data_IF_952799193438
#
_entry.id   IF_952799193438
#
_cell.length_a   1.000
_cell.length_b   1.000
_cell.length_c   1.000
_cell.angle_alpha   90.00
_cell.angle_beta   90.00
_cell.angle_gamma   90.00
#
_symmetry.space_group_name_H-M   'P 1'
#
loop_
_entity.id
_entity.type
_entity.pdbx_description
1 polymer ?
#
# COMPACT_ATOMS: atom_id res chain seq x y z
N UNK A 1 -63.50 -26.91 1.83
CA UNK A 1 -62.35 -25.82 1.89
C UNK A 1 -62.82 -25.47 -0.19
N UNK A 2 -63.00 -24.80 -0.38
CA UNK A 2 -63.82 -24.57 -1.74
C UNK A 2 -62.77 -23.39 -2.54
N UNK A 3 -61.37 -24.18 -3.08
CA UNK A 3 -60.45 -23.24 -3.79
C UNK A 3 -60.81 -23.12 -5.38
N UNK A 4 -61.94 -21.95 -5.24
CA UNK A 4 -62.40 -21.00 -6.81
C UNK A 4 -61.09 -20.44 -7.19
N UNK A 5 -60.74 -20.70 -8.00
CA UNK A 5 -59.58 -20.50 -9.06
C UNK A 5 -60.12 -19.64 -10.24
N UNK A 6 -59.64 -18.11 -10.18
CA UNK A 6 -60.37 -17.23 -11.39
C UNK A 6 -60.26 -17.31 -12.86
N UNK A 7 -61.25 -17.15 -13.54
CA UNK A 7 -61.42 -17.26 -15.14
C UNK A 7 -60.21 -16.64 -15.50
N UNK A 8 -60.02 -17.21 -16.98
CA UNK A 8 -60.12 -18.24 -17.96
C UNK A 8 -59.54 -17.07 -19.61
N UNK A 9 -58.61 -17.71 -19.61
CA UNK A 9 -57.95 -16.95 -21.20
C UNK A 9 -56.99 -17.98 -21.67
N UNK A 10 -56.52 -18.97 -21.07
CA UNK A 10 -54.91 -19.40 -21.52
C UNK A 10 -55.49 -21.13 -21.99
N UNK A 11 -55.45 -21.51 -23.44
CA UNK A 11 -55.70 -23.10 -23.56
C UNK A 11 -55.40 -23.91 -22.80
N UNK A 12 -54.03 -23.29 -22.03
CA UNK A 12 -53.71 -24.81 -20.90
C UNK A 12 -53.94 -25.09 -20.04
N UNK A 13 -54.88 -24.22 -19.17
CA UNK A 13 -55.85 -24.28 -18.25
C UNK A 13 -57.01 -25.40 -18.12
N UNK A 14 -56.71 -26.45 -17.47
CA UNK A 14 -57.43 -27.41 -17.01
C UNK A 14 -59.31 -26.38 -17.04
N UNK A 15 -60.24 -26.86 -17.83
CA UNK A 15 -61.28 -25.60 -18.26
C UNK A 15 -62.51 -27.12 -17.57
N UNK A 16 -61.97 -27.57 -16.59
CA UNK A 16 -62.96 -28.37 -15.62
C UNK A 16 -63.84 -27.36 -14.76
N UNK A 17 -65.28 -27.38 -15.32
CA UNK A 17 -66.31 -26.32 -15.20
C UNK A 17 -66.90 -27.00 -13.18
N UNK A 18 -65.85 -28.09 -12.70
CA UNK A 18 -66.58 -28.43 -11.21
C UNK A 18 -64.87 -28.74 -10.69
N UNK A 19 -65.24 -28.61 -9.35
CA UNK A 19 -64.02 -28.79 -8.54
C UNK A 19 -62.90 -29.88 -9.27
N UNK A 20 -61.34 -29.63 -8.58
CA UNK A 20 -60.45 -30.89 -9.09
C UNK A 20 -60.76 -31.85 -7.87
N UNK A 21 -60.58 -32.81 -8.16
CA UNK A 21 -60.29 -34.41 -7.06
C UNK A 21 -58.87 -34.26 -7.25
N UNK A 22 -58.52 -34.71 -5.70
CA UNK A 22 -56.85 -35.33 -5.54
C UNK A 22 -56.45 -35.42 -6.23
N UNK A 23 -56.36 -36.45 -6.90
CA UNK A 23 -55.94 -37.69 -7.74
C UNK A 23 -55.68 -36.35 -8.92
N UNK A 24 -56.30 -35.75 -9.70
CA UNK A 24 -56.33 -34.45 -10.61
C UNK A 24 -54.94 -33.33 -10.21
N UNK A 25 -55.36 -33.36 -8.92
CA UNK A 25 -54.56 -32.25 -8.20
C UNK A 25 -53.03 -33.22 -7.83
N UNK A 26 -52.76 -34.01 -7.29
CA UNK A 26 -51.76 -34.60 -7.85
C UNK A 26 -50.96 -34.72 -8.82
N UNK A 27 -51.98 -34.81 -10.14
CA UNK A 27 -51.04 -35.27 -11.48
C UNK A 27 -50.75 -33.82 -11.65
N UNK A 28 -51.54 -33.04 -11.61
CA UNK A 28 -51.02 -31.60 -11.89
C UNK A 28 -49.53 -31.47 -11.46
N UNK A 29 -49.47 -31.69 -10.03
CA UNK A 29 -48.55 -31.26 -9.50
C UNK A 29 -47.18 -32.18 -9.61
N UNK A 30 -47.29 -33.63 -10.62
CA UNK A 30 -45.93 -34.03 -10.81
C UNK A 30 -46.28 -34.05 -11.96
N UNK A 31 -46.92 -33.34 -12.85
CA UNK A 31 -46.30 -32.55 -14.55
C UNK A 31 -45.48 -31.90 -14.05
N UNK A 32 -45.91 -30.83 -12.86
CA UNK A 32 -45.03 -29.57 -12.98
C UNK A 32 -43.38 -29.89 -12.48
N UNK A 33 -43.43 -31.19 -11.63
CA UNK A 33 -42.35 -31.92 -11.21
C UNK A 33 -41.54 -32.63 -11.83
N UNK A 34 -42.39 -33.08 -12.65
CA UNK A 34 -41.19 -34.14 -13.88
C UNK A 34 -41.10 -33.14 -15.11
N UNK A 35 -41.58 -32.28 -15.11
CA UNK A 35 -40.94 -31.08 -16.57
C UNK A 35 -39.64 -30.92 -16.12
N UNK A 36 -38.94 -31.13 -17.47
CA UNK A 36 -37.64 -30.90 -17.27
C UNK A 36 -37.50 -29.46 -17.23
N UNK A 37 -38.70 -28.67 -17.94
CA UNK A 37 -38.54 -26.79 -17.71
C UNK A 37 -39.70 -26.48 -17.63
N UNK A 38 -39.97 -25.73 -16.36
CA UNK A 38 -41.29 -25.26 -16.16
C UNK A 38 -41.44 -23.91 -16.56
N UNK A 39 -41.78 -23.19 -18.00
CA UNK A 39 -42.05 -21.91 -18.14
C UNK A 39 -43.54 -21.66 -17.44
N UNK A 40 -43.43 -20.06 -17.45
CA UNK A 40 -44.28 -19.71 -16.44
C UNK A 40 -44.82 -18.28 -17.63
N UNK A 41 -45.89 -17.98 -17.81
CA UNK A 41 -46.02 -17.32 -19.39
C UNK A 41 -47.40 -16.43 -18.83
N UNK A 42 -47.65 -14.95 -19.24
CA UNK A 42 -48.94 -13.99 -18.51
C UNK A 42 -50.03 -14.87 -19.81
N UNK A 43 -51.10 -13.67 -19.95
CA UNK A 43 -52.17 -14.01 -20.67
C UNK A 43 -51.76 -13.28 -22.04
N UNK A 44 -50.71 -12.77 -22.46
CA UNK A 44 -50.12 -12.47 -23.63
C UNK A 44 -49.02 -13.08 -24.48
N UNK A 45 -48.89 -14.10 -23.61
CA UNK A 45 -47.95 -15.71 -24.06
C UNK A 45 -46.39 -14.94 -23.85
N UNK A 46 -46.12 -13.73 -22.90
CA UNK A 46 -44.60 -13.25 -22.70
C UNK A 46 -44.50 -14.10 -21.33
N UNK A 47 -43.24 -14.31 -21.22
CA UNK A 47 -42.91 -14.90 -19.96
C UNK A 47 -43.32 -14.02 -18.79
N UNK A 48 -44.01 -14.66 -18.10
CA UNK A 48 -44.70 -14.58 -16.74
C UNK A 48 -43.44 -14.41 -15.74
N UNK A 49 -43.08 -13.52 -14.92
CA UNK A 49 -42.25 -13.20 -13.68
C UNK A 49 -43.02 -14.21 -12.76
N UNK A 50 -42.54 -15.07 -12.01
CA UNK A 50 -43.06 -16.59 -11.00
C UNK A 50 -43.22 -15.33 -9.52
N UNK A 51 -43.76 -14.83 -8.82
CA UNK A 51 -43.89 -14.02 -7.52
C UNK A 51 -44.58 -13.03 -7.99
N UNK A 52 -45.42 -12.68 -7.71
CA UNK A 52 -46.55 -10.79 -8.03
C UNK A 52 -45.82 -9.88 -6.68
N UNK A 53 -45.00 -10.34 -6.09
CA UNK A 53 -45.10 -9.19 -5.23
C UNK A 53 -43.44 -9.42 -4.86
N UNK A 54 -42.41 -9.05 -6.26
CA UNK A 54 -41.19 -8.36 -6.04
C UNK A 54 -40.41 -9.70 -6.99
N UNK A 55 -39.47 -9.57 -7.88
CA UNK A 55 -38.84 -10.95 -9.17
C UNK A 55 -38.31 -11.84 -8.52
N UNK A 56 -39.06 -12.78 -8.85
CA UNK A 56 -38.77 -14.61 -7.91
C UNK A 56 -37.35 -14.97 -9.15
N UNK A 57 -36.91 -14.66 -9.51
CA UNK A 57 -35.04 -15.29 -9.15
C UNK A 57 -34.05 -14.36 -8.97
N UNK A 58 -34.22 -13.97 -7.47
CA UNK A 58 -33.46 -12.63 -6.82
C UNK A 58 -31.95 -13.91 -6.33
N UNK A 59 -30.91 -13.91 -7.24
CA UNK A 59 -29.59 -14.32 -7.03
C UNK A 59 -29.05 -13.23 -6.31
N UNK A 60 -28.92 -12.81 -5.03
CA UNK A 60 -28.24 -11.68 -4.37
C UNK A 60 -26.99 -12.08 -4.56
N UNK A 61 -26.15 -11.38 -5.25
CA UNK A 61 -24.61 -11.11 -4.59
C UNK A 61 -24.42 -10.38 -3.72
N UNK A 62 -22.92 -11.44 -2.78
CA UNK A 62 -22.80 -10.81 -1.37
C UNK A 62 -21.84 -10.24 -1.44
N UNK A 63 -21.29 -9.53 -1.04
CA UNK A 63 -19.71 -8.82 -0.44
C UNK A 63 -19.32 -8.02 -2.12
N UNK A 64 -18.21 -8.95 -2.41
CA UNK A 64 -17.97 -8.30 -4.15
C UNK A 64 -18.32 -8.77 -5.27
N UNK A 65 -19.73 -10.04 -4.85
CA UNK A 65 -20.43 -10.52 -6.19
C UNK A 65 -21.55 -9.57 -6.85
N UNK A 66 -21.28 -9.63 -8.21
CA UNK A 66 -22.16 -8.95 -8.27
C UNK A 66 -23.22 -10.18 -9.18
N UNK A 67 -24.28 -10.06 -9.72
CA UNK A 67 -25.18 -11.10 -10.39
C UNK A 67 -26.10 -10.53 -10.96
N UNK A 68 -25.84 -10.69 -12.39
CA UNK A 68 -26.90 -10.50 -13.63
C UNK A 68 -27.53 -11.34 -14.37
N UNK A 69 -29.07 -11.23 -14.65
CA UNK A 69 -29.24 -12.35 -15.30
C UNK A 69 -29.84 -11.55 -16.64
N UNK A 70 -29.22 -11.75 -17.84
CA UNK A 70 -29.17 -11.30 -19.14
C UNK A 70 -29.42 -12.47 -20.43
N UNK A 71 -29.76 -11.61 -21.72
CA UNK A 71 -30.42 -12.38 -22.75
C UNK A 71 -28.62 -12.91 -23.57
N UNK A 72 -28.24 -13.96 -24.17
CA UNK A 72 -27.58 -14.17 -24.85
C UNK A 72 -28.02 -13.31 -26.70
N UNK A 73 -26.97 -13.60 -27.37
CA UNK A 73 -27.63 -12.89 -28.51
C UNK A 73 -28.09 -14.03 -29.42
N UNK A 74 -28.37 -15.01 -28.96
CA UNK A 74 -29.62 -16.03 -29.99
C UNK A 74 -30.79 -16.07 -28.41
N UNK A 75 -31.16 -15.16 -27.71
CA UNK A 75 -32.20 -14.51 -26.98
C UNK A 75 -32.48 -16.09 -25.75
N UNK A 76 -31.55 -16.62 -25.34
CA UNK A 76 -31.51 -17.20 -24.45
C UNK A 76 -30.64 -16.89 -23.21
N UNK A 77 -31.96 -16.99 -22.23
CA UNK A 77 -31.39 -15.97 -20.59
C UNK A 77 -30.02 -16.99 -20.13
N UNK A 78 -29.27 -15.62 -19.97
CA UNK A 78 -28.06 -16.20 -19.04
C UNK A 78 -27.76 -15.25 -17.88
N UNK A 79 -27.33 -16.37 -16.90
CA UNK A 79 -26.77 -15.68 -15.86
C UNK A 79 -25.19 -15.75 -15.41
N UNK A 80 -24.93 -14.17 -14.95
CA UNK A 80 -23.32 -13.96 -15.17
C UNK A 80 -23.18 -12.98 -13.81
N UNK A 81 -22.53 -14.36 -12.98
CA UNK A 81 -22.08 -14.28 -11.67
C UNK A 81 -20.08 -13.83 -11.66
N UNK A 82 -20.46 -12.27 -11.30
CA UNK A 82 -19.00 -11.49 -11.53
C UNK A 82 -18.04 -10.98 -10.37
N UNK A 83 -17.24 -11.32 -9.18
CA UNK A 83 -16.41 -11.00 -8.58
C UNK A 83 -15.57 -9.16 -8.79
N UNK A 84 -16.04 -8.38 -8.42
CA UNK A 84 -15.03 -7.51 -8.75
C UNK A 84 -13.97 -7.46 -7.63
N UNK A 85 -12.99 -7.99 -8.18
CA UNK A 85 -11.58 -8.07 -7.55
C UNK A 85 -11.01 -6.87 -6.96
N UNK A 86 -10.59 -6.98 -6.38
CA UNK A 86 -10.33 -5.79 -5.19
C UNK A 86 -9.46 -4.78 -6.51
N UNK A 87 -9.95 -3.45 -7.04
CA UNK A 87 -9.74 -2.75 -7.73
C UNK A 87 -8.66 -1.83 -7.53
N UNK A 88 -8.14 -1.67 -6.49
CA UNK A 88 -6.90 -0.94 -5.93
C UNK A 88 -6.73 -1.23 -4.60
N UNK A 89 -5.57 -1.06 -4.07
CA UNK A 89 -4.55 -1.48 -2.78
C UNK A 89 -4.98 -0.42 -1.65
N UNK A 90 -6.07 0.35 -1.84
CA UNK A 90 -6.53 1.46 -1.36
C UNK A 90 -7.71 0.99 -0.12
N UNK A 91 -8.15 0.03 -1.08
CA UNK A 91 -9.64 -0.76 -0.04
C UNK A 91 -8.92 -1.49 0.82
N UNK A 92 -7.85 -2.12 0.48
CA UNK A 92 -7.65 -3.10 1.21
C UNK A 92 -6.59 -2.70 2.50
N UNK A 93 -6.91 -2.66 3.77
CA UNK A 93 -6.47 -2.19 5.00
C UNK A 93 -5.23 -2.88 5.77
N UNK A 94 -5.09 -4.83 4.90
CA UNK A 94 -3.94 -5.53 4.99
C UNK A 94 -3.49 -6.18 4.01
N UNK A 95 -3.10 -5.38 3.06
CA UNK A 95 -2.39 -5.79 1.57
C UNK A 95 -1.63 -6.74 1.69
N UNK A 96 -1.75 -7.97 1.11
CA UNK A 96 -1.09 -8.99 0.99
C UNK A 96 -0.45 -8.96 -0.63
N UNK A 97 0.73 -8.81 -1.59
CA UNK A 97 1.27 -9.17 -2.33
C UNK A 97 1.47 -10.82 -2.53
N UNK A 98 0.14 -11.51 -3.80
CA UNK A 98 0.80 -12.71 -4.17
C UNK A 98 1.41 -13.01 -4.96
N UNK A 99 2.52 -11.79 -5.57
CA UNK A 99 3.74 -11.81 -6.16
C UNK A 99 4.47 -11.02 -5.83
N UNK A 100 5.38 -9.93 -6.54
CA UNK A 100 6.40 -8.94 -7.08
C UNK A 100 5.66 -7.92 -7.20
N UNK A 101 5.26 -6.84 -6.98
CA UNK A 101 4.71 -5.21 -7.36
C UNK A 101 5.53 -5.07 -8.66
N UNK A 102 5.03 -5.27 -9.68
CA UNK A 102 5.31 -4.16 -10.77
C UNK A 102 5.06 -2.94 -10.37
N UNK A 103 5.90 -2.06 -10.44
CA UNK A 103 5.58 -0.79 -10.79
C UNK A 103 5.35 0.23 -12.07
N UNK A 104 5.83 -1.29 -12.93
CA UNK A 104 5.02 -0.52 -14.42
C UNK A 104 5.55 0.86 -15.13
N UNK A 105 6.61 1.56 -14.65
CA UNK A 105 7.06 2.52 -14.84
C UNK A 105 6.89 3.51 -14.01
N UNK A 106 5.75 3.41 -12.99
CA UNK A 106 5.72 4.47 -11.54
C UNK A 106 6.95 4.41 -11.12
N UNK A 107 6.52 4.94 -9.36
CA UNK A 107 7.30 5.26 -8.39
C UNK A 107 6.21 5.17 -7.35
N UNK A 108 7.31 4.67 -6.26
CA UNK A 108 6.50 4.33 -4.79
C UNK A 108 6.88 5.17 -3.93
N UNK A 109 5.93 6.49 -3.73
CA UNK A 109 6.32 7.82 -3.51
C UNK A 109 5.26 8.30 -2.82
N UNK A 110 5.81 8.99 -1.00
CA UNK A 110 5.55 9.82 -0.32
C UNK A 110 5.04 11.00 -0.71
N UNK A 111 3.73 11.70 -0.61
CA UNK A 111 3.62 12.98 -1.34
C UNK A 111 3.24 14.20 0.03
N UNK A 112 3.21 13.38 1.30
CA UNK A 112 2.95 14.44 1.98
C UNK A 112 4.34 14.50 3.33
N UNK A 113 5.58 14.36 2.59
CA UNK A 113 6.66 14.06 3.33
C UNK A 113 6.94 13.01 4.15
N UNK A 114 6.36 11.83 4.49
CA UNK A 114 6.21 11.26 5.51
C UNK A 114 7.19 9.56 4.41
N UNK A 115 7.90 9.21 5.83
CA UNK A 115 8.73 8.41 5.25
C UNK A 115 7.93 7.06 4.59
N UNK A 116 8.88 6.73 3.80
CA UNK A 116 8.42 5.30 2.85
C UNK A 116 8.86 4.26 3.99
N UNK A 117 8.19 3.32 4.78
CA UNK A 117 9.15 2.48 5.75
C UNK A 117 8.35 1.02 5.07
N UNK A 118 10.14 0.41 5.12
CA UNK A 118 10.53 -1.10 4.42
C UNK A 118 11.19 -1.48 5.72
N UNK A 119 10.25 -2.65 6.40
CA UNK A 119 10.62 -2.69 7.76
C UNK A 119 10.16 -4.56 7.31
N UNK A 120 11.34 -5.58 6.81
CA UNK A 120 11.28 -6.79 7.29
C UNK A 120 11.59 -7.52 8.86
N UNK A 121 10.28 -9.13 8.82
CA UNK A 121 9.97 -8.98 9.81
C UNK A 121 11.07 -10.35 10.35
N UNK A 122 12.03 -10.48 11.46
CA UNK A 122 13.05 -11.19 11.89
C UNK A 122 14.44 -11.25 11.12
N UNK A 123 14.64 -12.19 10.14
CA UNK A 123 16.08 -11.88 9.51
C UNK A 123 15.16 -11.88 7.82
N UNK A 124 14.46 -10.74 8.09
CA UNK A 124 14.29 -10.73 6.37
C UNK A 124 15.18 -9.09 6.40
N UNK A 125 15.31 -8.81 4.86
CA UNK A 125 16.09 -7.88 4.44
C UNK A 125 15.53 -7.02 3.38
N UNK A 126 15.50 -6.04 3.27
CA UNK A 126 15.77 -5.14 2.06
C UNK A 126 16.68 -5.06 1.24
N UNK A 127 16.50 -5.87 0.20
CA UNK A 127 17.40 -5.65 -0.93
C UNK A 127 17.33 -4.60 -2.35
N UNK A 128 18.16 -4.17 -2.29
CA UNK A 128 18.64 -2.97 -3.38
C UNK A 128 19.40 -3.72 -4.37
N UNK A 129 18.97 -3.16 -6.09
CA UNK A 129 20.72 -3.57 -6.91
C UNK A 129 20.37 -2.60 -7.30
N UNK A 130 21.86 -1.91 -7.83
CA UNK A 130 21.77 -0.74 -8.62
C UNK A 130 21.14 0.92 -7.68
N UNK A 131 21.43 0.57 -6.48
CA UNK A 131 20.71 2.17 -6.05
C UNK A 131 21.46 3.40 -6.33
N UNK A 132 20.51 4.46 -6.56
CA UNK A 132 20.94 5.10 -6.51
C UNK A 132 20.99 6.34 -5.09
N UNK A 133 21.39 6.34 -4.32
CA UNK A 133 21.59 7.05 -3.13
C UNK A 133 22.45 8.53 -3.12
N UNK A 134 21.31 9.87 -2.97
CA UNK A 134 21.85 10.79 -2.73
C UNK A 134 22.09 11.72 -1.41
N UNK A 135 22.99 12.00 -1.03
CA UNK A 135 22.81 12.26 0.86
C UNK A 135 22.34 14.01 0.37
N UNK A 136 21.53 14.39 1.68
CA UNK A 136 21.56 15.65 2.11
C UNK A 136 22.60 16.32 2.51
N UNK A 137 22.87 17.35 1.80
CA UNK A 137 24.40 18.25 2.26
C UNK A 137 23.78 19.26 3.17
N UNK A 138 23.52 19.15 4.44
CA UNK A 138 23.55 20.46 5.30
C UNK A 138 24.63 21.57 6.12
N UNK A 139 24.42 23.06 5.30
CA UNK A 139 25.51 23.89 5.83
C UNK A 139 25.50 24.30 6.99
N UNK A 140 25.97 24.09 8.17
CA UNK A 140 26.08 24.93 9.50
C UNK A 140 26.18 26.29 9.37
N UNK A 141 27.27 27.00 7.72
CA UNK A 141 27.61 27.94 7.97
C UNK A 141 28.37 28.24 8.74
N UNK A 142 29.06 29.76 8.63
CA UNK A 142 30.29 30.45 9.09
C UNK A 142 30.08 30.22 10.95
N UNK A 143 30.78 29.24 11.95
CA UNK A 143 30.93 29.23 12.99
C UNK A 143 31.88 28.76 13.70
N UNK A 144 32.23 28.65 15.06
CA UNK A 144 32.98 27.71 15.51
C UNK A 144 32.25 27.72 16.78
N UNK A 145 33.47 27.37 18.24
CA UNK A 145 33.40 27.05 19.52
C UNK A 145 32.18 25.17 19.68
N UNK A 146 31.28 25.55 20.92
CA UNK A 146 31.08 24.01 20.74
C UNK A 146 30.01 23.94 20.15
N UNK A 147 30.31 22.64 18.72
CA UNK A 147 29.03 22.68 18.22
C UNK A 147 28.43 21.00 18.13
N UNK A 148 26.93 20.82 18.16
CA UNK A 148 26.35 19.40 17.83
C UNK A 148 25.32 19.42 16.78
N UNK A 149 26.24 19.16 15.73
CA UNK A 149 25.13 19.26 14.35
C UNK A 149 24.38 17.90 14.74
N UNK A 150 23.20 17.85 13.83
CA UNK A 150 22.03 17.26 14.08
C UNK A 150 21.67 16.56 12.82
N UNK A 151 22.37 14.74 13.10
CA UNK A 151 21.94 14.33 11.78
C UNK A 151 20.98 13.93 11.06
N UNK A 152 19.81 14.48 11.58
CA UNK A 152 18.41 14.62 10.85
C UNK A 152 18.08 15.84 9.99
N UNK A 153 19.34 16.65 9.96
CA UNK A 153 19.62 17.77 8.77
C UNK A 153 20.15 16.71 7.72
N UNK A 154 21.18 15.86 7.70
CA UNK A 154 21.49 14.74 7.01
C UNK A 154 22.90 14.36 7.41
N UNK A 155 23.71 13.71 7.06
CA UNK A 155 24.59 12.76 7.57
C UNK A 155 25.90 13.11 6.81
N UNK A 156 25.91 14.54 5.87
CA UNK A 156 26.72 15.29 5.09
C UNK A 156 26.69 16.43 5.45
N UNK A 157 27.19 17.35 6.38
CA UNK A 157 27.36 18.70 6.68
C UNK A 157 28.59 19.00 6.31
N UNK A 158 28.37 20.60 6.07
CA UNK A 158 29.59 21.58 6.15
C UNK A 158 29.44 22.80 6.81
N UNK A 159 30.76 22.90 7.04
CA UNK A 159 31.09 24.16 8.09
C UNK A 159 32.21 24.99 7.63
N UNK A 160 32.15 26.57 7.67
CA UNK A 160 32.97 27.92 7.72
C UNK A 160 33.57 27.93 9.03
N UNK A 161 35.11 27.30 9.46
CA UNK A 161 35.15 27.73 10.18
C UNK A 161 35.64 29.77 11.03
N UNK A 162 34.70 30.00 12.03
CA UNK A 162 35.13 31.16 12.53
C UNK A 162 36.08 31.38 13.91
N UNK A 163 35.70 29.81 14.46
CA UNK A 163 36.42 29.71 15.56
C UNK A 163 37.23 28.53 16.15
N UNK A 164 37.99 28.27 17.05
CA UNK A 164 38.36 27.21 17.39
C UNK A 164 37.12 25.90 17.41
N UNK A 165 37.30 25.10 17.11
CA UNK A 165 36.09 23.96 16.85
C UNK A 165 35.91 23.12 17.71
N UNK A 166 35.01 22.75 18.64
CA UNK A 166 34.78 21.72 19.69
C UNK A 166 33.61 20.97 18.84
N UNK A 167 33.84 19.41 18.87
CA UNK A 167 33.00 18.51 18.29
C UNK A 167 32.70 17.30 19.02
N UNK A 168 31.99 17.23 19.87
CA UNK A 168 31.78 16.12 20.86
C UNK A 168 31.08 15.21 20.80
N UNK A 169 29.87 15.66 19.99
CA UNK A 169 28.72 14.42 19.72
C UNK A 169 27.73 15.03 18.87
N UNK A 170 27.29 14.34 17.81
CA UNK A 170 26.23 15.27 16.91
C UNK A 170 24.31 14.61 18.14
N UNK A 171 23.70 15.12 17.82
CA UNK A 171 22.46 15.60 18.28
C UNK A 171 21.68 13.95 17.98
N UNK A 172 20.60 13.29 18.89
CA UNK A 172 20.06 11.87 18.83
C UNK A 172 20.45 11.18 18.48
N UNK A 173 21.66 10.82 18.91
CA UNK A 173 22.79 9.30 18.05
C UNK A 173 21.68 8.35 18.32
N UNK A 174 21.68 7.43 17.12
CA UNK A 174 21.19 5.90 16.68
C UNK A 174 22.38 5.11 16.77
N UNK A 175 22.77 3.84 17.28
CA UNK A 175 23.49 3.41 17.00
C UNK A 175 23.47 2.83 15.59
N UNK A 176 25.09 2.84 15.33
CA UNK A 176 25.26 3.00 13.22
C UNK A 176 24.79 3.83 12.83
N UNK A 177 24.55 5.55 12.82
CA UNK A 177 24.74 6.55 12.29
C UNK A 177 25.94 7.13 12.14
N UNK A 178 26.60 7.26 11.23
CA UNK A 178 27.32 8.32 11.09
C UNK A 178 27.32 9.47 10.74
N UNK A 179 28.09 10.14 10.52
CA UNK A 179 27.90 11.74 10.52
C UNK A 179 29.48 12.09 9.19
N UNK A 180 29.77 12.55 8.31
CA UNK A 180 30.69 13.11 7.79
C UNK A 180 30.62 14.88 8.12
N UNK A 181 31.62 15.61 8.57
CA UNK A 181 31.11 16.98 8.42
C UNK A 181 32.78 17.91 7.31
N UNK A 182 32.30 17.92 6.61
CA UNK A 182 33.32 19.24 6.05
C UNK A 182 33.76 20.23 6.52
N UNK A 183 34.79 20.47 6.83
CA UNK A 183 35.15 21.66 7.60
C UNK A 183 36.27 22.48 6.54
N UNK A 184 35.63 24.06 6.37
CA UNK A 184 36.46 24.70 5.49
C UNK A 184 36.87 25.87 6.55
N UNK A 185 38.65 25.79 7.08
CA UNK A 185 39.58 25.61 7.85
C UNK A 185 39.92 27.27 8.10
N UNK A 186 38.99 27.83 7.08
CA UNK A 186 39.41 29.62 7.15
C UNK A 186 41.25 30.33 7.05
N UNK A 187 41.81 28.84 6.79
CA UNK A 187 43.19 29.60 6.97
C UNK A 187 44.07 30.37 8.32
N UNK A 188 43.60 29.85 9.22
CA UNK A 188 44.06 30.91 10.52
C UNK A 188 44.29 30.02 11.39
N UNK A 189 44.84 28.58 11.01
CA UNK A 189 45.18 27.72 12.18
C UNK A 189 44.91 27.04 13.20
N UNK A 190 43.38 27.18 13.43
CA UNK A 190 42.79 26.46 14.07
C UNK A 190 42.46 25.49 15.05
N UNK A 191 42.45 24.93 16.06
CA UNK A 191 42.25 23.87 16.62
C UNK A 191 40.97 22.99 16.74
N UNK A 192 41.26 21.85 17.00
CA UNK A 192 39.91 21.04 16.58
C UNK A 192 40.40 20.09 18.28
N UNK A 193 38.99 20.91 19.49
CA UNK A 193 38.77 20.11 20.76
C UNK A 193 37.67 18.69 20.35
N UNK A 194 37.75 17.59 21.07
CA UNK A 194 36.96 16.98 21.00
C UNK A 194 37.59 15.47 22.15
N UNK A 195 36.15 15.06 22.59
CA UNK A 195 36.21 13.34 23.26
C UNK A 195 36.12 12.40 22.78
N UNK A 196 35.62 12.39 21.55
CA UNK A 196 35.72 10.91 20.62
C UNK A 196 37.47 10.36 20.69
N UNK A 197 36.68 9.07 19.98
CA UNK A 197 38.08 8.70 19.85
C UNK A 197 38.65 8.01 18.45
N UNK A 198 39.78 9.16 18.16
CA UNK A 198 40.32 9.30 17.05
C UNK A 198 41.50 8.35 16.80
N UNK A 199 41.21 7.47 15.10
CA UNK A 199 41.81 7.07 14.49
C UNK A 199 43.71 7.57 14.66
N UNK A 200 44.24 7.02 15.29
CA UNK A 200 46.13 7.57 15.78
C UNK A 200 45.80 8.74 16.55
N UNK A 201 45.29 9.12 16.83
CA UNK A 201 44.74 10.56 17.94
C UNK A 201 44.82 11.80 17.39
N UNK A 202 44.94 11.83 15.82
CA UNK A 202 45.11 12.86 15.43
C UNK A 202 43.72 13.81 15.15
N UNK A 203 43.75 14.85 15.78
CA UNK A 203 42.91 16.14 16.07
C UNK A 203 43.63 17.40 15.37
N UNK A 204 44.70 17.78 14.40
CA UNK A 204 45.37 18.94 14.16
C UNK A 204 44.32 19.34 12.67
N UNK A 205 43.78 20.10 13.01
CA UNK A 205 43.54 20.76 11.32
C UNK A 205 44.13 21.20 10.50
N UNK A 206 44.16 21.54 9.32
CA UNK A 206 44.97 22.51 8.14
C UNK A 206 45.31 23.67 8.79
N UNK A 207 46.32 24.38 8.96
CA UNK A 207 46.22 25.75 9.12
C UNK A 207 46.32 26.71 7.86
N UNK A 208 46.15 26.15 6.91
CA UNK A 208 46.03 26.59 5.53
C UNK A 208 44.54 26.78 4.94
N UNK A 209 43.94 27.79 4.35
CA UNK A 209 42.30 27.67 3.70
C UNK A 209 42.63 26.42 2.64
N UNK A 210 41.98 25.54 3.10
CA UNK A 210 41.69 24.06 3.02
C UNK A 210 40.57 23.43 3.24
N UNK A 211 40.06 22.72 2.98
CA UNK A 211 39.32 21.72 3.32
C UNK A 211 40.05 20.34 4.24
N UNK A 212 39.20 20.13 5.40
CA UNK A 212 39.36 18.78 6.26
C UNK A 212 38.27 18.08 6.21
N UNK A 213 38.14 16.50 6.25
CA UNK A 213 36.64 16.19 6.08
C UNK A 213 36.92 14.83 7.42
N UNK A 214 36.41 15.48 8.93
CA UNK A 214 36.06 14.86 9.48
C UNK A 214 34.93 13.77 9.42
N UNK A 215 35.18 12.25 9.75
CA UNK A 215 33.83 11.22 9.37
C UNK A 215 33.76 10.81 11.37
N UNK A 216 32.67 10.83 11.49
CA UNK A 216 32.32 9.99 13.08
C UNK A 216 31.06 8.95 13.01
N UNK A 217 31.35 8.30 13.65
CA UNK A 217 30.03 6.75 13.85
C UNK A 217 30.49 6.41 15.25
N UNK A 218 28.98 6.38 15.25
CA UNK A 218 28.40 6.02 16.84
C UNK A 218 28.13 4.53 16.90
N UNK A 219 28.68 4.10 17.83
CA UNK A 219 27.92 2.28 17.86
C UNK A 219 27.30 2.67 19.01
N UNK A 220 26.45 3.24 19.58
CA UNK A 220 25.48 2.74 20.71
C UNK A 220 25.91 3.27 22.08
N UNK A 221 27.72 3.77 21.99
CA UNK A 221 27.66 3.77 23.50
C UNK A 221 29.26 4.45 23.42
N UNK A 222 30.20 4.88 22.17
CA UNK A 222 31.42 5.58 21.84
C UNK A 222 31.47 6.36 20.88
N UNK A 223 31.79 7.18 20.42
CA UNK A 223 31.85 8.01 19.28
C UNK A 223 33.51 7.51 18.94
N UNK A 224 33.30 7.45 16.98
CA UNK A 224 34.97 6.78 16.71
C UNK A 224 35.06 8.02 15.69
N UNK A 225 36.23 8.99 15.20
CA UNK A 225 36.38 9.53 14.17
C UNK A 225 37.62 9.39 13.36
N UNK A 226 37.58 9.91 12.36
CA UNK A 226 38.86 9.95 11.67
C UNK A 226 38.42 11.30 10.89
N UNK A 227 39.97 12.02 11.23
CA UNK A 227 39.95 13.27 10.43
C UNK A 227 41.06 13.46 9.57
N UNK A 228 40.60 13.46 8.30
CA UNK A 228 41.96 13.73 6.64
C UNK A 228 42.14 15.34 6.83
N UNK A 229 43.25 15.82 6.64
CA UNK A 229 43.63 17.31 6.14
C UNK A 229 44.30 17.41 5.02
N UNK A 230 43.92 18.70 4.83
CA UNK A 230 44.47 19.40 3.34
C UNK A 230 43.87 19.09 1.89
N UNK A 231 42.54 18.92 2.01
CA UNK A 231 41.93 18.95 0.39
C UNK A 231 41.94 20.36 0.10
N UNK A 232 42.77 20.16 -1.09
CA UNK A 232 42.85 21.79 -2.07
C UNK A 232 42.43 21.35 -3.34
#
# INVERSE_FOLDING_TARGET
MTITLRQESDSRATTKGSALTFTELDNNFKDILDRATLIVEDSTNTTASIGTASPELKITGTGSISTAVTTDSLGGGVLTIASTAITDIQNDSSPQLGGNLDVNGQQIVSVSNGNIVLTPNGTGQVQTTNLRYDEDIHDLGTTGGTITPDVANGNVQTITLNNNLTFNAFSNPIAGQSLTLVIDTDGTGRTLTSTMKFAGGTKTLSTTDTFDIMTVFYDGTRYYANLVVNYS
#
